data_IF_871626452695
#
_entry.id   IF_871626452695
#
_cell.length_a   1.000
_cell.length_b   1.000
_cell.length_c   1.000
_cell.angle_alpha   90.00
_cell.angle_beta   90.00
_cell.angle_gamma   90.00
#
_symmetry.space_group_name_H-M   'P 1'
#
loop_
_entity.id
_entity.type
_entity.pdbx_description
1 polymer ?
#
# COMPACT_ATOMS: atom_id res chain seq x y z
N UNK A 1 14.91 13.56 6.10
CA UNK A 1 15.07 12.62 4.98
C UNK A 1 13.88 12.44 3.73
N UNK A 2 14.31 13.13 2.67
CA UNK A 2 13.34 12.90 1.34
C UNK A 2 12.44 11.95 1.32
N UNK A 3 11.56 12.14 1.56
CA UNK A 3 10.56 10.85 1.15
C UNK A 3 10.06 11.54 -0.19
N UNK A 4 9.68 10.72 -1.52
CA UNK A 4 8.99 11.00 -2.28
C UNK A 4 7.49 9.98 -2.30
N UNK A 5 6.52 10.47 -2.48
CA UNK A 5 5.42 9.38 -2.63
C UNK A 5 5.08 9.36 -4.01
N UNK A 6 5.10 8.46 -4.77
CA UNK A 6 5.08 8.02 -6.16
C UNK A 6 3.82 7.16 -6.57
N UNK A 7 3.05 7.16 -7.85
CA UNK A 7 2.21 5.98 -8.14
C UNK A 7 2.85 4.99 -8.04
N UNK A 8 1.50 3.86 -8.69
CA UNK A 8 2.31 2.51 -8.90
C UNK A 8 2.58 2.80 -10.57
N UNK A 9 3.82 1.96 -11.07
CA UNK A 9 3.80 1.64 -12.23
C UNK A 9 4.22 0.25 -12.07
N UNK A 10 4.35 -0.37 -13.45
CA UNK A 10 4.66 -1.70 -13.57
C UNK A 10 5.81 -2.44 -13.10
N UNK A 11 7.18 -1.34 -13.52
CA UNK A 11 8.39 -1.79 -12.38
C UNK A 11 8.34 -1.79 -11.09
N UNK A 12 7.49 -1.26 -10.59
CA UNK A 12 7.42 -1.67 -9.15
C UNK A 12 6.48 -2.54 -8.49
N UNK A 13 5.74 -3.35 -9.30
CA UNK A 13 5.49 -4.90 -9.27
C UNK A 13 6.39 -5.55 -7.67
N UNK A 14 7.29 -5.91 -8.16
CA UNK A 14 8.39 -6.68 -7.10
C UNK A 14 8.29 -6.03 -6.01
N UNK A 15 8.93 -4.64 -5.96
CA UNK A 15 8.38 -3.97 -5.01
C UNK A 15 7.24 -4.01 -4.09
N UNK A 16 5.95 -3.78 -4.46
CA UNK A 16 5.06 -3.79 -4.11
C UNK A 16 5.25 -5.95 -2.82
N UNK A 17 5.47 -6.95 -4.18
CA UNK A 17 5.42 -8.05 -3.61
C UNK A 17 6.18 -8.36 -2.25
N UNK A 18 7.45 -8.20 -2.59
CA UNK A 18 8.69 -8.22 -1.59
C UNK A 18 8.31 -7.53 -0.24
N UNK A 19 8.08 -6.02 -0.09
CA UNK A 19 7.30 -5.30 0.80
C UNK A 19 6.36 -5.98 1.65
N UNK A 20 5.73 -6.28 1.20
CA UNK A 20 4.56 -7.05 1.92
C UNK A 20 4.66 -8.28 2.63
N UNK A 21 5.15 -9.01 1.36
CA UNK A 21 5.64 -10.36 1.73
C UNK A 21 6.74 -10.86 3.18
N UNK A 22 7.43 -9.47 2.85
CA UNK A 22 8.89 -9.54 4.27
C UNK A 22 7.80 -8.62 5.65
N UNK A 23 6.63 -7.75 5.26
CA UNK A 23 5.87 -7.75 6.39
C UNK A 23 5.14 -8.85 7.04
N UNK A 24 4.43 -9.32 6.05
CA UNK A 24 3.69 -10.33 6.53
C UNK A 24 4.35 -11.87 7.59
N UNK A 25 5.66 -11.84 7.15
CA UNK A 25 6.52 -12.96 7.25
C UNK A 25 6.67 -12.58 8.86
N UNK A 26 7.13 -11.18 8.69
CA UNK A 26 7.97 -10.70 10.20
C UNK A 26 6.64 -10.86 11.42
N UNK A 27 5.04 -10.59 11.02
CA UNK A 27 4.58 -10.50 11.96
C UNK A 27 2.94 -11.34 11.82
N UNK A 28 3.15 -12.19 10.75
CA UNK A 28 1.58 -12.73 10.32
C UNK A 28 2.64 -13.90 9.57
N UNK A 29 1.87 -14.90 8.68
CA UNK A 29 2.08 -15.52 7.20
C UNK A 29 1.54 -15.34 6.50
N UNK A 30 1.68 -15.63 5.32
CA UNK A 30 1.37 -15.16 3.81
C UNK A 30 0.41 -16.39 3.77
N UNK A 31 -1.04 -15.82 3.52
CA UNK A 31 -2.05 -17.09 2.76
C UNK A 31 -1.83 -17.22 1.58
N UNK A 32 -2.63 -18.07 0.95
CA UNK A 32 -2.64 -18.13 -0.29
C UNK A 32 -3.02 -17.19 -0.73
N UNK A 33 -4.60 -16.53 -0.33
CA UNK A 33 -5.08 -15.14 -1.30
C UNK A 33 -4.05 -14.36 -1.31
N UNK A 34 -3.21 -13.88 -0.41
CA UNK A 34 -2.54 -12.78 -0.22
C UNK A 34 -1.17 -13.17 -1.12
N UNK A 35 -0.96 -14.00 -1.69
CA UNK A 35 -0.02 -14.32 -2.28
C UNK A 35 -0.67 -14.04 -4.20
N UNK A 36 -1.75 -14.26 -3.98
CA UNK A 36 -2.54 -13.53 -5.24
C UNK A 36 -2.67 -12.37 -5.67
N UNK A 37 -2.88 -12.20 -4.66
CA UNK A 37 -3.00 -10.45 -4.64
C UNK A 37 -1.80 -9.76 -4.76
N UNK A 38 -0.99 -10.04 -3.63
CA UNK A 38 0.57 -9.62 -4.12
C UNK A 38 1.39 -9.69 -5.34
N UNK A 39 1.45 -11.06 -6.00
CA UNK A 39 1.74 -11.10 -7.11
C UNK A 39 0.82 -10.57 -8.31
N UNK A 40 -0.65 -10.30 -8.30
CA UNK A 40 -1.13 -9.72 -9.36
C UNK A 40 -1.77 -8.15 -8.65
N UNK A 41 -1.03 -7.38 -8.44
CA UNK A 41 -1.81 -6.13 -8.00
C UNK A 41 -2.25 -5.43 -9.23
N UNK A 42 -1.94 -5.51 -10.17
CA UNK A 42 -2.92 -4.83 -11.38
C UNK A 42 -4.01 -5.28 -11.47
N UNK A 43 -4.18 -6.76 -11.70
CA UNK A 43 -5.27 -7.58 -11.60
C UNK A 43 -6.70 -7.62 -10.78
N UNK A 44 -5.98 -7.03 -9.01
CA UNK A 44 -6.86 -7.28 -7.98
C UNK A 44 -7.15 -5.61 -7.80
N UNK A 45 -6.39 -4.77 -7.75
CA UNK A 45 -6.29 -3.56 -7.31
C UNK A 45 -6.12 -2.64 -8.34
N UNK A 46 -5.68 -2.79 -9.12
CA UNK A 46 -5.48 -1.31 -10.33
C UNK A 46 -6.86 -1.38 -11.16
N UNK A 47 -7.15 -2.63 -11.99
CA UNK A 47 -7.74 -2.67 -12.60
C UNK A 47 -9.10 -3.01 -11.97
N UNK A 48 -9.45 -2.82 -10.97
CA UNK A 48 -10.74 -3.23 -9.84
C UNK A 48 -11.26 -1.29 -9.42
N UNK A 49 -9.83 -0.57 -10.29
CA UNK A 49 -10.45 0.74 -9.13
C UNK A 49 -9.82 1.34 -8.16
N UNK A 50 -8.69 0.55 -7.63
CA UNK A 50 -8.05 0.85 -6.73
C UNK A 50 -6.64 1.35 -7.23
N UNK A 51 -5.96 1.51 -5.81
CA UNK A 51 -4.57 2.83 -6.15
C UNK A 51 -3.20 1.91 -5.41
N UNK A 52 -1.92 2.17 -5.42
CA UNK A 52 -0.91 1.65 -5.34
C UNK A 52 -0.08 2.70 -5.01
N UNK A 53 0.27 3.22 -3.76
CA UNK A 53 1.54 3.89 -3.85
C UNK A 53 2.65 3.56 -3.19
N UNK A 54 3.72 4.32 -3.52
CA UNK A 54 5.06 4.01 -2.60
C UNK A 54 5.63 5.39 -2.11
N UNK A 55 6.48 4.54 -1.11
CA UNK A 55 7.47 5.52 -0.64
C UNK A 55 8.76 5.23 -0.90
N UNK A 56 9.47 6.50 -1.60
CA UNK A 56 10.96 6.52 -2.45
C UNK A 56 11.76 7.22 -1.73
N UNK A 57 12.67 6.67 -0.86
CA UNK A 57 14.27 7.67 -0.33
C UNK A 57 15.07 6.85 -1.43
N UNK A 58 15.58 8.04 -1.99
CA UNK A 58 16.97 8.33 -3.01
C UNK A 58 16.54 7.56 -4.04
N UNK A 59 15.64 7.42 -4.31
CA UNK A 59 15.30 5.68 -6.37
C UNK A 59 14.72 4.73 -5.13
N UNK A 60 15.03 4.55 -3.77
CA UNK A 60 15.06 3.28 -3.86
C UNK A 60 13.35 3.40 -3.01
N UNK A 61 12.75 2.22 -3.10
CA UNK A 61 10.83 1.98 -3.14
C UNK A 61 11.43 1.60 -1.18
N UNK A 62 10.85 2.32 -0.39
CA UNK A 62 11.73 1.57 1.09
C UNK A 62 9.96 1.45 1.90
N UNK A 63 8.58 1.64 0.76
CA UNK A 63 7.04 1.29 1.60
C UNK A 63 6.52 1.32 0.48
N UNK A 64 4.86 1.21 1.31
CA UNK A 64 3.78 1.02 0.11
C UNK A 64 2.82 0.90 0.60
N UNK A 65 1.30 0.89 0.17
CA UNK A 65 0.09 1.05 0.62
C UNK A 65 -1.01 1.31 -0.56
N UNK A 66 -2.03 0.53 -0.16
CA UNK A 66 -3.05 0.50 -1.70
C UNK A 66 -4.89 0.88 -1.21
N UNK A 67 -5.03 1.27 -2.10
CA UNK A 67 -6.65 1.78 -1.40
C UNK A 67 -7.30 0.79 -2.35
N UNK A 68 -8.15 0.02 -1.66
CA UNK A 68 -8.47 -0.81 -2.50
C UNK A 68 -9.79 -0.76 -2.25
N UNK A 69 -11.21 -1.00 -3.18
CA UNK A 69 -12.40 -0.36 -3.36
C UNK A 69 -13.18 -1.96 -3.01
N UNK A 70 -14.14 -1.09 -1.89
CA UNK A 70 -14.69 -2.63 -1.15
C UNK A 70 -16.25 -2.76 -1.60
N UNK A 71 -17.11 -3.26 -3.08
CA UNK A 71 -17.98 -3.47 -3.18
C UNK A 71 -18.36 -2.30 -4.22
N UNK A 72 -19.73 -2.01 -4.26
CA UNK A 72 -20.84 -0.80 -4.93
C UNK A 72 -20.49 0.63 -4.15
N UNK A 73 -20.25 0.82 -2.77
CA UNK A 73 -21.11 1.88 -2.42
C UNK A 73 -19.96 3.14 -2.19
N UNK A 74 -18.68 2.88 -2.77
CA UNK A 74 -17.79 3.63 -2.72
C UNK A 74 -16.98 3.99 -1.91
N UNK A 75 -16.93 2.86 -0.95
CA UNK A 75 -16.03 2.26 0.48
C UNK A 75 -14.81 2.09 -0.65
N UNK A 76 -13.90 2.45 0.62
CA UNK A 76 -12.45 2.21 -0.23
C UNK A 76 -11.82 1.88 1.47
N UNK A 77 -10.96 0.79 1.42
CA UNK A 77 -10.35 0.06 2.39
C UNK A 77 -8.76 0.62 1.93
N UNK A 78 -7.83 1.09 3.11
CA UNK A 78 -6.58 1.54 3.21
C UNK A 78 -6.41 0.14 3.89
N UNK A 79 -4.91 -0.56 3.00
CA UNK A 79 -4.53 -1.82 3.51
C UNK A 79 -3.25 -2.36 2.46
N UNK A 80 -2.87 -3.56 2.49
CA UNK A 80 -1.02 -3.87 2.10
C UNK A 80 -0.25 -2.69 2.40
N UNK A 81 -0.63 -1.97 3.81
CA UNK A 81 0.71 -1.28 4.21
C UNK A 81 2.27 -2.16 4.90
N UNK A 82 3.27 -1.31 3.82
CA UNK A 82 4.66 -2.29 4.12
C UNK A 82 5.34 -1.55 4.60
N UNK A 83 6.51 -1.41 4.97
CA UNK A 83 7.92 -0.40 4.99
C UNK A 83 8.73 -1.37 5.49
N UNK A 84 9.81 -1.26 4.80
CA UNK A 84 10.94 -1.94 4.64
C UNK A 84 11.70 -2.08 5.88
N UNK A 85 12.36 -3.93 6.57
CA UNK A 85 12.52 -3.30 7.91
C UNK A 85 13.71 -2.43 8.44
N UNK A 86 14.66 -1.95 7.27
CA UNK A 86 15.86 -1.37 7.73
C UNK A 86 15.20 0.32 7.80
N UNK A 87 13.97 0.56 7.77
CA UNK A 87 13.27 2.20 6.98
C UNK A 87 12.44 2.01 8.16
N UNK A 88 11.92 1.00 9.36
CA UNK A 88 10.96 1.25 10.00
C UNK A 88 11.08 1.76 11.01
N UNK A 89 10.76 2.98 11.89
CA UNK A 89 11.13 4.09 12.70
C UNK A 89 11.10 5.91 12.26
N UNK A 90 10.70 5.73 11.10
CA UNK A 90 11.02 6.84 10.13
C UNK A 90 9.50 7.81 10.28
N UNK A 91 8.71 6.80 10.33
CA UNK A 91 7.40 7.73 9.73
C UNK A 91 7.39 7.63 8.99
N UNK A 92 7.08 6.81 7.80
CA UNK A 92 6.76 6.46 6.47
C UNK A 92 5.98 5.58 6.81
N UNK A 93 5.30 4.96 7.20
CA UNK A 93 3.80 4.41 7.59
C UNK A 93 2.69 5.52 7.21
N UNK A 94 3.28 6.67 8.44
CA UNK A 94 2.31 8.03 8.66
C UNK A 94 1.93 8.33 7.38
N UNK A 95 3.55 8.82 6.93
CA UNK A 95 3.80 9.69 5.80
C UNK A 95 2.72 8.82 4.41
N UNK A 96 2.33 8.06 4.08
CA UNK A 96 1.86 6.82 3.20
C UNK A 96 0.23 7.28 3.70
N UNK A 97 -0.41 7.16 4.97
CA UNK A 97 -1.65 6.85 5.22
C UNK A 97 -2.01 7.85 5.02
N UNK A 98 -1.46 9.27 5.42
CA UNK A 98 -1.26 10.89 5.09
C UNK A 98 -2.04 11.11 3.69
N UNK A 99 -1.17 10.69 2.58
CA UNK A 99 -1.05 10.44 1.40
C UNK A 99 -2.60 10.10 0.68
N UNK A 100 -2.82 9.06 1.34
CA UNK A 100 -3.92 8.14 1.39
C UNK A 100 -5.23 8.61 1.56
N UNK A 101 -4.93 9.39 2.64
CA UNK A 101 -6.28 10.19 3.12
C UNK A 101 -6.78 11.08 2.52
N UNK A 102 -5.37 12.63 1.60
CA UNK A 102 -5.84 13.28 0.95
C UNK A 102 -6.46 12.59 -0.53
N UNK A 103 -5.41 12.14 -0.78
CA UNK A 103 -5.85 11.27 -2.04
C UNK A 103 -7.35 11.13 -2.08
N UNK A 104 -7.72 10.70 -1.22
CA UNK A 104 -8.87 9.44 -1.30
C UNK A 104 -10.20 10.74 -1.47
N UNK A 105 -9.41 11.93 -0.44
CA UNK A 105 -10.50 13.12 -0.47
C UNK A 105 -10.87 14.04 -1.87
N UNK A 106 -9.22 14.14 -2.17
CA UNK A 106 -9.41 14.89 -3.87
C UNK A 106 -10.21 13.98 -4.95
N UNK A 107 -10.58 12.73 -4.62
CA UNK A 107 -11.02 12.13 -5.30
C UNK A 107 -13.02 11.87 -4.75
N UNK A 108 -12.81 12.98 -3.44
CA UNK A 108 -14.65 12.42 -3.39
C UNK A 108 -14.95 11.38 -2.77
N UNK A 109 -13.74 10.44 -2.16
CA UNK A 109 -14.51 9.29 -1.88
C UNK A 109 -15.17 9.27 -0.10
N UNK A 110 -16.19 8.84 -0.32
CA UNK A 110 -16.97 9.09 0.63
C UNK A 110 -16.86 8.54 2.22
N UNK A 111 -16.07 7.36 1.91
CA UNK A 111 -16.18 6.46 2.83
C UNK A 111 -14.61 5.30 2.71
N UNK A 112 -14.07 6.05 4.11
CA UNK A 112 -12.30 4.91 4.21
C UNK A 112 -12.44 4.29 5.59
N UNK A 113 -11.68 3.25 5.05
CA UNK A 113 -11.56 2.12 6.49
C UNK A 113 -9.99 2.04 6.34
N UNK A 114 -9.76 1.56 7.59
CA UNK A 114 -8.25 1.19 7.64
C UNK A 114 -7.89 0.22 8.22
N UNK A 115 -7.41 -0.83 7.64
CA UNK A 115 -7.17 -2.15 8.37
C UNK A 115 -6.01 -2.15 9.31
N UNK A 116 -6.18 -2.71 10.26
CA UNK A 116 -5.08 -2.80 11.67
C UNK A 116 -3.77 -2.51 11.26
N UNK A 117 -2.81 -1.52 11.83
CA UNK A 117 -1.31 -1.78 11.09
C UNK A 117 -0.93 -1.68 12.47
N UNK A 118 0.27 -2.64 12.91
CA UNK A 118 1.10 -3.32 13.45
C UNK A 118 2.10 -2.18 13.60
N UNK A 119 2.27 -0.98 14.33
CA UNK A 119 3.53 -0.43 14.72
C UNK A 119 5.15 -1.10 15.24
#
# INVERSE_FOLDING_TARGET
MNIDIINFEKQYTKDFYDLNVEWLKTFFYVEPFDEDVLSNPEKYIIDRGGHIFFARLNKQVVGTVALMPLGKNGLFELTKMAVSTNHRGYKIGQKLMQYCIVYAKSLGLPKLISTPILN
#
